data_IF_926474464157
#
_entry.id   IF_926474464157
#
_cell.length_a   1.000
_cell.length_b   1.000
_cell.length_c   1.000
_cell.angle_alpha   90.00
_cell.angle_beta   90.00
_cell.angle_gamma   90.00
#
_symmetry.space_group_name_H-M   'P 1'
#
loop_
_entity.id
_entity.type
_entity.pdbx_description
1 polymer ?
#
# COMPACT_ATOMS: atom_id res chain seq x y z
N UNK A 1 -30.08 -47.36 -17.74
CA UNK A 1 -30.57 -46.48 -17.92
C UNK A 1 -31.63 -46.04 -17.21
N UNK A 2 -32.85 -47.11 -16.74
CA UNK A 2 -33.91 -46.87 -15.87
C UNK A 2 -34.07 -46.59 -14.70
N UNK A 3 -32.93 -47.30 -14.05
CA UNK A 3 -32.30 -47.19 -12.79
C UNK A 3 -31.95 -45.64 -11.80
N UNK A 4 -31.04 -44.62 -12.76
CA UNK A 4 -30.54 -43.28 -12.66
C UNK A 4 -31.61 -42.48 -12.97
N UNK A 5 -32.33 -42.90 -13.52
CA UNK A 5 -33.56 -40.98 -14.29
C UNK A 5 -33.97 -40.46 -13.09
N UNK A 6 -34.00 -40.98 -11.73
CA UNK A 6 -34.87 -39.98 -10.71
C UNK A 6 -33.27 -39.25 -10.34
N UNK A 7 -32.14 -39.68 -10.44
CA UNK A 7 -30.63 -38.99 -10.02
C UNK A 7 -30.85 -38.37 -10.85
N UNK A 8 -30.65 -38.33 -12.04
CA UNK A 8 -30.58 -37.16 -13.03
C UNK A 8 -31.43 -36.12 -13.18
N UNK A 9 -32.74 -36.40 -12.49
CA UNK A 9 -33.81 -35.43 -12.38
C UNK A 9 -33.72 -34.59 -11.75
N UNK A 10 -33.13 -35.35 -10.36
CA UNK A 10 -32.65 -34.49 -8.55
C UNK A 10 -31.78 -33.12 -9.24
N UNK A 11 -30.71 -34.23 -9.89
CA UNK A 11 -29.61 -33.55 -10.39
C UNK A 11 -29.94 -32.04 -11.28
N UNK A 12 -30.15 -32.18 -12.13
CA UNK A 12 -31.37 -31.24 -13.03
C UNK A 12 -31.99 -30.03 -12.07
N UNK A 13 -32.70 -30.51 -11.41
CA UNK A 13 -33.42 -29.61 -10.20
C UNK A 13 -32.40 -28.99 -9.57
N UNK A 14 -31.52 -29.38 -8.89
CA UNK A 14 -30.76 -28.98 -7.86
C UNK A 14 -29.20 -27.52 -8.87
N UNK A 15 -29.39 -28.23 -9.79
CA UNK A 15 -28.56 -27.14 -11.23
C UNK A 15 -29.22 -25.88 -11.47
N UNK A 16 -30.72 -26.30 -12.21
CA UNK A 16 -31.36 -25.25 -12.22
C UNK A 16 -31.78 -24.52 -10.98
N UNK A 17 -32.33 -24.80 -9.68
CA UNK A 17 -32.52 -23.89 -8.61
C UNK A 17 -30.92 -23.38 -8.19
N UNK A 18 -29.71 -23.57 -7.85
CA UNK A 18 -28.60 -22.74 -8.05
C UNK A 18 -28.12 -22.09 -9.14
N UNK A 19 -28.49 -21.98 -10.25
CA UNK A 19 -27.94 -21.21 -11.12
C UNK A 19 -29.43 -20.08 -11.31
N UNK A 20 -31.02 -20.21 -11.07
CA UNK A 20 -31.73 -19.66 -10.70
C UNK A 20 -31.36 -18.07 -9.55
N UNK A 21 -30.90 -19.07 -8.38
CA UNK A 21 -30.44 -18.32 -7.64
C UNK A 21 -29.26 -17.37 -7.53
N UNK A 22 -28.50 -17.90 -8.62
CA UNK A 22 -26.98 -17.16 -9.07
C UNK A 22 -27.36 -16.18 -10.09
N UNK A 23 -28.95 -16.37 -11.14
CA UNK A 23 -29.10 -15.37 -11.42
C UNK A 23 -30.03 -14.15 -10.90
N UNK A 24 -30.88 -14.53 -9.72
CA UNK A 24 -31.65 -13.58 -9.22
C UNK A 24 -30.34 -12.70 -8.32
N UNK A 25 -29.40 -13.22 -7.82
CA UNK A 25 -28.44 -12.83 -6.89
C UNK A 25 -27.22 -11.64 -7.45
N UNK A 26 -26.92 -12.25 -9.23
CA UNK A 26 -26.50 -11.53 -9.92
C UNK A 26 -27.05 -9.69 -10.07
N UNK A 27 -28.73 -10.31 -10.85
CA UNK A 27 -29.53 -8.85 -11.03
C UNK A 27 -29.68 -8.18 -9.79
N UNK A 28 -29.67 -8.81 -8.33
CA UNK A 28 -29.96 -7.80 -7.42
C UNK A 28 -28.80 -7.10 -7.14
N UNK A 29 -28.23 -7.63 -7.26
CA UNK A 29 -26.40 -7.24 -6.92
C UNK A 29 -26.27 -5.49 -8.16
N UNK A 30 -26.67 -6.20 -9.21
CA UNK A 30 -26.92 -4.77 -10.59
C UNK A 30 -27.22 -3.55 -10.31
N UNK A 31 -28.97 -3.91 -9.37
CA UNK A 31 -29.40 -2.93 -9.21
C UNK A 31 -29.04 -1.98 -7.90
N UNK A 32 -28.44 -2.49 -7.53
CA UNK A 32 -27.91 -1.74 -5.93
C UNK A 32 -26.30 -0.84 -5.97
N UNK A 33 -26.00 -1.37 -7.35
CA UNK A 33 -24.63 -0.73 -7.99
C UNK A 33 -24.31 0.63 -7.18
N UNK A 34 -23.64 0.97 -5.87
CA UNK A 34 -23.06 2.30 -6.07
C UNK A 34 -22.01 2.87 -7.03
N UNK A 35 -22.87 4.07 -7.84
CA UNK A 35 -22.12 4.99 -8.58
C UNK A 35 -21.43 5.99 -8.42
N UNK A 36 -20.41 6.55 -8.55
CA UNK A 36 -19.31 7.72 -7.97
C UNK A 36 -19.34 8.66 -8.88
N UNK A 37 -18.93 9.47 -9.18
CA UNK A 37 -18.86 10.84 -10.28
C UNK A 37 -18.05 11.58 -9.14
N UNK A 38 -16.95 12.56 -10.07
CA UNK A 38 -16.45 13.36 -9.50
C UNK A 38 -16.80 15.25 -10.10
N UNK A 39 -17.82 15.68 -9.46
CA UNK A 39 -18.49 16.68 -9.85
C UNK A 39 -17.31 17.87 -9.73
N UNK A 40 -16.80 18.74 -10.68
CA UNK A 40 -16.03 19.97 -10.82
C UNK A 40 -16.70 21.61 -9.75
N UNK A 41 -15.90 21.41 -9.23
CA UNK A 41 -16.21 23.01 -8.35
C UNK A 41 -15.47 24.06 -8.77
N UNK A 42 -13.98 23.93 -9.22
CA UNK A 42 -13.82 25.03 -10.03
C UNK A 42 -11.81 24.36 -10.45
N UNK A 43 -11.23 25.15 -11.07
CA UNK A 43 -9.93 24.25 -11.68
C UNK A 43 -10.02 23.94 -13.54
N UNK A 44 -8.79 23.34 -13.53
CA UNK A 44 -8.81 22.74 -14.73
C UNK A 44 -9.06 21.39 -14.38
N UNK A 45 -10.40 20.69 -15.58
CA UNK A 45 -10.62 19.12 -15.53
C UNK A 45 -9.61 18.41 -16.28
N UNK A 46 -8.82 18.88 -17.13
CA UNK A 46 -7.91 18.36 -17.60
C UNK A 46 -6.56 17.69 -16.81
N UNK A 47 -6.44 18.13 -15.46
CA UNK A 47 -5.37 17.39 -14.04
C UNK A 47 -6.50 15.88 -13.50
N UNK A 48 -7.90 15.90 -14.51
CA UNK A 48 -7.89 14.32 -13.75
C UNK A 48 -7.93 13.01 -15.00
N UNK A 49 -7.03 13.82 -16.24
CA UNK A 49 -6.94 13.18 -17.47
C UNK A 49 -6.58 11.38 -17.23
N UNK A 50 -5.34 11.76 -15.87
CA UNK A 50 -4.80 10.26 -16.10
C UNK A 50 -5.00 9.98 -15.05
N UNK A 51 -6.13 10.54 -14.12
CA UNK A 51 -6.62 10.36 -12.49
C UNK A 51 -7.66 9.19 -12.52
N UNK A 52 -7.13 7.93 -11.40
CA UNK A 52 -8.00 7.32 -10.81
C UNK A 52 -7.98 7.20 -9.21
N UNK A 53 -9.44 7.14 -8.76
CA UNK A 53 -9.42 7.69 -7.23
C UNK A 53 -10.29 5.96 -6.96
N UNK A 54 -9.48 5.36 -6.10
CA UNK A 54 -10.29 4.67 -5.47
C UNK A 54 -11.67 5.26 -4.29
N UNK A 55 -12.98 4.80 -4.63
CA UNK A 55 -13.93 5.06 -3.55
C UNK A 55 -14.32 4.21 -2.66
N UNK A 56 -14.51 4.06 -1.27
CA UNK A 56 -14.99 2.74 -0.56
C UNK A 56 -16.48 3.66 0.10
N UNK A 57 -17.34 2.55 -0.06
CA UNK A 57 -18.70 3.01 0.54
C UNK A 57 -18.69 1.43 1.51
N UNK A 58 -19.15 2.05 2.69
CA UNK A 58 -19.12 0.88 4.17
C UNK A 58 -20.34 1.54 4.81
N UNK A 59 -21.23 0.20 4.64
CA UNK A 59 -22.72 0.09 5.43
C UNK A 59 -22.31 -0.94 6.54
N UNK A 60 -23.58 -0.89 7.29
CA UNK A 60 -23.75 -2.09 8.61
C UNK A 60 -23.32 -3.41 7.56
N UNK A 61 -23.78 -3.61 5.89
CA UNK A 61 -24.18 -5.13 5.50
C UNK A 61 -22.99 -5.06 4.37
N UNK A 62 -22.62 -4.09 3.80
CA UNK A 62 -21.77 -4.09 2.77
C UNK A 62 -20.73 -3.43 2.34
N UNK A 63 -19.93 -3.10 1.73
CA UNK A 63 -18.43 -2.73 1.58
C UNK A 63 -18.39 -2.79 0.17
N UNK A 64 -18.10 -1.73 -0.68
CA UNK A 64 -18.25 -1.68 -2.06
C UNK A 64 -16.95 -0.66 -2.30
N UNK A 65 -15.97 -1.30 -3.32
CA UNK A 65 -14.68 -0.62 -3.54
C UNK A 65 -15.16 -0.01 -5.30
N UNK A 66 -14.93 1.12 -5.44
CA UNK A 66 -15.30 1.57 -6.83
C UNK A 66 -14.07 2.68 -7.36
N UNK A 67 -13.56 2.37 -8.52
CA UNK A 67 -12.57 3.02 -9.16
C UNK A 67 -13.25 3.99 -10.41
N UNK A 68 -12.79 5.36 -9.77
CA UNK A 68 -13.56 6.70 -10.67
C UNK A 68 -12.59 7.68 -11.37
N UNK A 69 -12.85 7.95 -12.63
CA UNK A 69 -12.15 8.73 -13.04
C UNK A 69 -13.06 9.98 -13.76
N UNK A 70 -12.22 10.73 -14.38
CA UNK A 70 -12.91 11.79 -14.59
C UNK A 70 -14.53 11.03 -15.86
N UNK A 71 -14.60 10.39 -16.33
CA UNK A 71 -15.42 9.79 -17.23
C UNK A 71 -16.32 9.15 -16.39
N UNK A 72 -16.04 9.10 -15.25
CA UNK A 72 -17.05 7.87 -14.21
C UNK A 72 -16.52 6.73 -13.56
N UNK A 73 -17.41 6.10 -13.44
CA UNK A 73 -17.19 4.76 -13.05
C UNK A 73 -16.21 3.69 -13.78
N UNK A 74 -15.06 3.61 -13.65
CA UNK A 74 -13.66 2.79 -14.51
C UNK A 74 -14.38 1.08 -13.78
N UNK A 75 -14.52 0.71 -12.45
CA UNK A 75 -14.71 -0.63 -12.61
C UNK A 75 -15.35 -0.62 -11.00
N UNK A 76 -15.91 -1.65 -10.88
CA UNK A 76 -16.75 -2.21 -9.32
C UNK A 76 -16.22 -3.09 -8.60
N UNK A 77 -15.51 -3.09 -7.71
CA UNK A 77 -15.46 -4.31 -6.71
C UNK A 77 -16.15 -4.68 -5.60
N UNK A 78 -17.11 -5.74 -4.90
CA UNK A 78 -17.91 -6.07 -4.30
C UNK A 78 -16.94 -7.29 -3.43
N UNK A 79 -16.75 -6.50 -2.12
CA UNK A 79 -15.72 -7.62 -0.95
C UNK A 79 -16.80 -8.89 -0.40
N UNK A 80 -18.27 -8.28 -0.59
CA UNK A 80 -19.10 -9.67 0.43
C UNK A 80 -20.09 -9.82 -0.79
N UNK A 81 -20.02 -9.98 -1.89
CA UNK A 81 -20.71 -11.11 -2.85
C UNK A 81 -20.15 -12.06 -2.13
N UNK A 82 -21.40 -13.25 -2.60
CA UNK A 82 -21.76 -14.51 -2.10
C UNK A 82 -20.40 -15.40 -3.17
N UNK A 83 -20.03 -14.69 -3.50
CA UNK A 83 -18.72 -15.13 -4.56
C UNK A 83 -17.51 -15.03 -4.33
N UNK A 84 -17.42 -14.48 -2.23
CA UNK A 84 -16.22 -15.11 -2.08
C UNK A 84 -15.00 -16.16 -1.91
N UNK A 85 -15.67 -17.15 -2.66
CA UNK A 85 -14.88 -18.56 -3.36
C UNK A 85 -14.17 -18.35 -4.42
N UNK A 86 -14.40 -17.08 -5.14
CA UNK A 86 -14.11 -17.18 -6.54
C UNK A 86 -13.77 -15.46 -6.74
N UNK A 87 -13.86 -14.69 -5.88
CA UNK A 87 -13.69 -13.25 -6.40
C UNK A 87 -12.05 -13.26 -5.31
N UNK A 88 -10.96 -13.27 -5.70
CA UNK A 88 -9.69 -12.47 -4.67
C UNK A 88 -9.77 -10.94 -5.15
N UNK A 89 -9.66 -10.34 -4.06
CA UNK A 89 -9.54 -8.50 -4.51
C UNK A 89 -8.35 -8.44 -4.91
N UNK A 90 -8.71 -8.22 -6.22
CA UNK A 90 -7.11 -7.70 -7.40
C UNK A 90 -7.11 -6.24 -7.11
N UNK A 91 -6.10 -5.30 -6.45
CA UNK A 91 -5.54 -4.35 -6.92
C UNK A 91 -5.79 -3.78 -8.22
N UNK A 92 -5.91 -2.61 -8.71
CA UNK A 92 -6.17 -1.59 -9.89
C UNK A 92 -4.44 -1.81 -10.72
N UNK A 93 -3.67 -1.40 -9.48
CA UNK A 93 -2.06 -1.46 -9.96
C UNK A 93 -1.95 -2.74 -10.69
N UNK A 94 -2.45 -3.96 -10.23
CA UNK A 94 -2.10 -5.43 -10.67
C UNK A 94 -2.67 -6.29 -11.84
N UNK A 95 -4.08 -4.99 -12.37
CA UNK A 95 -4.41 -5.51 -13.68
C UNK A 95 -3.94 -5.86 -14.90
N UNK A 96 -3.05 -4.63 -15.13
CA UNK A 96 -1.95 -4.84 -16.20
C UNK A 96 -1.22 -6.01 -15.78
N UNK A 97 -0.11 -6.40 -14.84
CA UNK A 97 0.41 -7.95 -14.57
C UNK A 97 -0.16 -8.87 -14.89
N UNK A 98 -1.63 -8.67 -14.23
CA UNK A 98 -2.79 -10.20 -14.47
C UNK A 98 -3.36 -10.53 -15.95
N UNK A 99 -3.41 -9.23 -16.55
CA UNK A 99 -3.63 -9.58 -18.25
C UNK A 99 -2.20 -9.99 -19.13
N UNK A 100 -0.78 -9.18 -18.74
CA UNK A 100 -0.06 -9.85 -19.44
C UNK A 100 0.77 -10.60 -18.78
N UNK A 101 0.79 -10.67 -17.55
CA UNK A 101 1.89 -12.39 -16.80
C UNK A 101 0.70 -13.35 -16.20
N UNK A 102 0.08 -13.31 -16.70
CA UNK A 102 -1.11 -14.23 -15.99
C UNK A 102 -0.48 -15.40 -15.27
N UNK A 103 0.67 -16.41 -15.73
CA UNK A 103 1.15 -18.01 -15.42
C UNK A 103 2.38 -16.89 -14.70
N UNK A 104 2.91 -16.23 -14.62
CA UNK A 104 3.49 -15.54 -13.51
C UNK A 104 2.90 -14.92 -12.19
N UNK A 105 1.33 -14.26 -12.05
CA UNK A 105 0.74 -13.36 -10.96
C UNK A 105 0.01 -15.08 -10.52
N UNK A 106 0.12 -16.07 -10.78
CA UNK A 106 -0.50 -17.45 -10.10
C UNK A 106 -0.11 -17.53 -8.84
N UNK A 107 -0.85 -17.77 -7.62
CA UNK A 107 -0.58 -17.99 -6.20
C UNK A 107 0.54 -16.97 -5.79
N UNK A 108 0.96 -15.64 -6.43
CA UNK A 108 1.41 -14.57 -5.50
C UNK A 108 0.01 -13.58 -4.98
N UNK A 109 0.45 -13.15 -3.78
CA UNK A 109 0.26 -11.81 -2.91
C UNK A 109 0.72 -10.62 -4.04
N UNK A 110 -0.88 -9.78 -3.94
CA UNK A 110 -1.21 -8.27 -4.62
C UNK A 110 -0.52 -7.47 -3.64
N UNK A 111 0.96 -7.35 -3.46
CA UNK A 111 1.16 -6.42 -2.50
C UNK A 111 2.66 -5.71 -2.89
N UNK A 112 2.44 -4.26 -3.43
CA UNK A 112 3.63 -4.24 -4.18
C UNK A 112 4.77 -3.89 -3.75
N UNK A 113 5.30 -3.94 -2.75
CA UNK A 113 6.34 -4.13 -2.02
C UNK A 113 6.96 -5.59 -1.37
N UNK A 114 6.55 -6.53 -2.30
CA UNK A 114 6.94 -7.59 -2.72
C UNK A 114 7.61 -7.82 -4.47
N UNK A 115 7.14 -6.59 -5.08
CA UNK A 115 7.46 -6.81 -6.67
C UNK A 115 8.72 -5.57 -7.26
N UNK A 116 9.42 -5.96 -7.77
CA UNK A 116 10.56 -4.71 -8.84
C UNK A 116 10.12 -5.04 -10.02
N UNK A 117 10.08 -3.88 -10.39
CA UNK A 117 9.80 -4.14 -12.61
C UNK A 117 11.03 -2.97 -12.34
N UNK A 118 12.23 -3.67 -13.75
CA UNK A 118 12.70 -3.10 -14.88
C UNK A 118 12.43 -2.64 -16.30
N UNK A 119 13.26 -2.37 -17.02
CA UNK A 119 12.53 -2.20 -18.12
C UNK A 119 12.53 -3.80 -19.07
N UNK A 120 13.00 -4.73 -18.31
CA UNK A 120 13.53 -5.96 -18.83
C UNK A 120 12.51 -6.83 -18.19
N UNK A 121 12.39 -6.95 -16.69
CA UNK A 121 11.58 -8.03 -15.25
C UNK A 121 10.87 -7.53 -14.92
N UNK A 122 10.40 -8.33 -14.75
CA UNK A 122 9.60 -8.18 -13.20
C UNK A 122 9.92 -9.43 -12.16
N UNK A 123 10.26 -8.79 -10.98
CA UNK A 123 10.41 -9.81 -9.80
C UNK A 123 9.57 -9.96 -8.96
N UNK A 124 9.59 -10.71 -8.02
CA UNK A 124 8.78 -11.01 -7.00
C UNK A 124 9.27 -12.23 -5.95
N UNK A 125 9.24 -11.24 -4.91
CA UNK A 125 10.19 -11.95 -3.26
C UNK A 125 9.29 -11.92 -2.63
N UNK A 126 8.93 -12.73 -1.99
CA UNK A 126 8.82 -13.03 -0.71
C UNK A 126 9.33 -14.20 0.70
N UNK A 127 8.79 -14.45 1.81
CA UNK A 127 9.28 -14.88 2.54
C UNK A 127 8.47 -16.39 2.91
N UNK A 128 8.81 -17.48 2.74
CA UNK A 128 8.39 -18.74 2.77
C UNK A 128 7.59 -19.05 4.23
N UNK A 129 8.01 -18.76 5.18
CA UNK A 129 7.21 -18.40 6.17
C UNK A 129 6.60 -18.03 7.24
N UNK A 130 5.47 -17.28 6.46
CA UNK A 130 4.33 -16.62 6.72
C UNK A 130 3.39 -16.77 7.93
N UNK A 131 3.98 -16.15 8.65
CA UNK A 131 2.85 -15.83 10.36
C UNK A 131 3.43 -17.61 11.27
N UNK A 132 4.43 -17.69 10.81
CA UNK A 132 5.60 -19.01 11.84
C UNK A 132 6.40 -17.70 12.52
N UNK A 133 6.33 -18.30 13.84
CA UNK A 133 7.73 -17.30 14.68
C UNK A 133 8.93 -18.09 13.92
N UNK A 134 10.15 -17.41 13.85
CA UNK A 134 11.65 -18.00 13.61
C UNK A 134 12.57 -17.82 14.77
N UNK A 135 13.28 -18.76 14.57
CA UNK A 135 14.23 -18.81 16.18
C UNK A 135 15.47 -17.99 15.57
N UNK A 136 16.28 -17.37 16.32
CA UNK A 136 17.40 -17.26 16.18
C UNK A 136 18.30 -18.39 15.28
N UNK A 137 18.85 -18.29 14.39
CA UNK A 137 19.50 -19.46 13.99
C UNK A 137 18.81 -20.04 12.94
N UNK A 138 17.62 -19.87 13.05
CA UNK A 138 16.88 -21.10 11.93
C UNK A 138 16.94 -19.96 10.42
N UNK A 139 16.79 -20.93 9.48
CA UNK A 139 16.56 -20.30 7.63
C UNK A 139 15.54 -19.33 7.60
N UNK A 140 15.55 -17.99 7.34
CA UNK A 140 14.41 -17.11 6.78
C UNK A 140 14.72 -17.47 5.08
N UNK A 141 14.00 -18.02 4.80
CA UNK A 141 13.64 -18.29 3.14
C UNK A 141 12.76 -17.34 2.44
N UNK A 142 13.73 -16.96 1.70
CA UNK A 142 13.23 -16.25 0.34
C UNK A 142 12.89 -16.76 -0.76
N UNK A 143 11.37 -17.01 -1.45
CA UNK A 143 11.32 -17.53 -2.52
C UNK A 143 11.20 -16.31 -3.68
N UNK A 144 12.24 -16.89 -4.96
CA UNK A 144 12.11 -15.41 -5.79
C UNK A 144 12.05 -15.99 -7.04
N UNK A 145 10.61 -15.21 -7.43
CA UNK A 145 10.42 -15.09 -9.11
C UNK A 145 10.91 -14.55 -9.77
N UNK A 146 11.55 -14.94 -10.99
CA UNK A 146 12.50 -13.50 -11.84
C UNK A 146 11.31 -13.93 -13.20
N UNK A 147 10.94 -13.19 -13.79
CA UNK A 147 10.04 -13.11 -15.16
C UNK A 147 10.94 -12.11 -16.28
N UNK A 148 11.32 -12.70 -17.03
CA UNK A 148 11.89 -12.00 -18.23
C UNK A 148 10.46 -11.91 -19.22
N UNK A 149 10.37 -10.06 -19.26
CA UNK A 149 9.19 -9.75 -19.83
C UNK A 149 8.74 -9.99 -21.28
N UNK A 150 9.95 -9.81 -22.28
CA UNK A 150 10.05 -10.31 -23.41
C UNK A 150 9.89 -11.72 -23.73
N UNK A 151 10.20 -12.30 -23.39
CA UNK A 151 10.13 -13.68 -23.54
C UNK A 151 8.90 -14.68 -23.07
N UNK A 152 8.31 -13.87 -22.24
CA UNK A 152 7.41 -14.63 -20.83
C UNK A 152 7.65 -15.50 -20.09
N UNK A 153 9.30 -15.83 -19.91
CA UNK A 153 9.62 -17.20 -19.31
C UNK A 153 10.40 -16.56 -17.84
N UNK A 154 9.70 -16.98 -16.56
CA UNK A 154 10.11 -17.10 -15.39
C UNK A 154 10.99 -18.20 -14.56
N UNK A 155 12.00 -17.85 -14.02
CA UNK A 155 12.54 -18.68 -13.03
C UNK A 155 12.67 -18.51 -11.65
N UNK A 156 12.48 -19.55 -11.05
CA UNK A 156 11.74 -19.56 -9.38
C UNK A 156 12.93 -20.09 -8.66
N UNK A 157 12.98 -19.82 -7.47
CA UNK A 157 13.99 -20.29 -6.84
C UNK A 157 14.14 -19.89 -5.43
N UNK A 158 14.76 -20.74 -4.57
CA UNK A 158 14.78 -20.55 -3.03
C UNK A 158 16.28 -19.89 -2.48
N UNK A 159 16.29 -18.97 -2.12
CA UNK A 159 17.62 -18.53 -0.87
C UNK A 159 17.08 -18.61 0.45
N UNK A 160 18.36 -18.31 0.66
CA UNK A 160 18.67 -18.39 2.71
C UNK A 160 19.40 -17.65 3.33
N UNK A 161 18.59 -16.90 4.61
CA UNK A 161 19.44 -16.31 5.59
C UNK A 161 19.47 -16.51 6.86
N UNK A 162 20.30 -17.07 7.65
CA UNK A 162 19.82 -17.42 9.24
C UNK A 162 19.26 -16.35 9.90
N UNK A 163 18.51 -16.50 10.54
CA UNK A 163 17.89 -15.39 10.98
C UNK A 163 18.58 -15.29 12.67
N UNK A 164 18.98 -13.52 12.80
CA UNK A 164 19.71 -12.91 13.91
C UNK A 164 18.93 -12.59 15.08
N UNK A 165 17.71 -12.99 15.20
CA UNK A 165 17.05 -13.06 16.31
C UNK A 165 15.46 -14.32 16.42
N UNK A 166 14.85 -13.75 17.23
CA UNK A 166 14.08 -14.77 17.52
C UNK A 166 12.71 -13.67 16.98
N UNK A 167 11.89 -13.94 15.37
CA UNK A 167 11.63 -12.83 15.02
C UNK A 167 9.71 -14.11 15.09
N UNK A 168 8.41 -12.87 15.75
CA UNK A 168 7.55 -13.31 15.94
C UNK A 168 6.56 -13.08 14.24
N UNK A 169 7.25 -12.28 13.67
CA UNK A 169 6.81 -11.81 12.14
C UNK A 169 8.04 -11.41 11.29
N UNK A 170 8.47 -11.58 10.21
CA UNK A 170 9.29 -11.44 9.31
C UNK A 170 8.15 -11.07 8.15
N UNK A 171 8.54 -9.70 7.31
CA UNK A 171 7.29 -9.46 6.07
C UNK A 171 9.05 -8.92 5.69
N UNK A 172 8.24 -8.93 3.86
CA UNK A 172 9.79 -8.29 2.71
C UNK A 172 8.71 -6.75 3.07
N UNK A 173 9.15 -5.67 3.13
CA UNK A 173 8.53 -4.73 2.76
C UNK A 173 9.46 -3.62 1.28
N UNK A 174 10.42 -3.96 0.71
CA UNK A 174 11.28 -3.49 -0.56
C UNK A 174 11.57 -4.71 -1.11
N UNK A 175 11.65 -4.49 -2.87
CA UNK A 175 12.34 -5.16 -3.01
C UNK A 175 12.94 -4.20 -4.48
N UNK A 176 14.29 -4.39 -4.46
CA UNK A 176 15.10 -3.57 -5.32
C UNK A 176 16.08 -4.36 -6.34
N UNK A 177 16.02 -4.58 -7.75
CA UNK A 177 16.79 -5.08 -7.86
C UNK A 177 18.22 -4.15 -9.36
N UNK A 178 19.37 -5.17 -9.39
CA UNK A 178 20.10 -4.24 -9.48
C UNK A 178 22.09 -4.96 -10.32
N UNK A 179 22.23 -5.25 -11.21
CA UNK A 179 23.17 -6.14 -11.55
C UNK A 179 23.17 -7.27 -11.28
N UNK A 180 21.86 -7.90 -11.58
CA UNK A 180 21.96 -9.08 -11.50
C UNK A 180 22.24 -9.68 -9.52
N UNK A 181 21.43 -8.50 -8.81
CA UNK A 181 21.43 -8.70 -7.35
C UNK A 181 20.02 -8.24 -7.26
N UNK A 182 19.53 -8.97 -6.44
CA UNK A 182 17.84 -8.75 -5.70
C UNK A 182 18.13 -8.51 -3.79
N UNK A 183 18.03 -7.23 -4.08
CA UNK A 183 17.73 -6.62 -2.43
C UNK A 183 17.04 -6.61 -2.02
N UNK A 184 16.47 -7.50 -0.46
CA UNK A 184 15.11 -7.43 0.03
C UNK A 184 15.38 -6.85 1.08
N UNK A 185 14.11 -5.49 1.61
CA UNK A 185 14.44 -5.30 2.67
C UNK A 185 13.63 -5.92 3.25
N UNK A 186 13.83 -6.11 4.71
CA UNK A 186 12.45 -6.94 5.48
C UNK A 186 13.12 -6.34 6.84
N UNK A 187 11.71 -6.04 7.24
CA UNK A 187 10.86 -5.92 8.70
C UNK A 187 10.94 -7.30 9.48
N UNK A 188 11.50 -7.17 10.17
CA UNK A 188 11.23 -8.34 11.45
C UNK A 188 11.16 -7.73 12.81
N UNK A 189 9.88 -8.34 13.69
CA UNK A 189 9.32 -7.82 14.52
C UNK A 189 9.78 -9.07 15.77
N UNK A 190 10.38 -8.65 16.87
CA UNK A 190 10.94 -9.80 18.11
C UNK A 190 9.87 -10.58 18.60
N UNK A 191 10.07 -11.98 19.40
CA UNK A 191 8.83 -11.98 20.05
C UNK A 191 8.72 -11.54 21.19
N UNK A 192 9.82 -10.60 21.66
CA UNK A 192 9.73 -10.15 23.19
C UNK A 192 9.63 -8.77 23.02
N UNK A 193 9.10 -7.85 21.55
CA UNK A 193 9.01 -6.58 21.29
C UNK A 193 9.66 -5.80 21.35
N UNK A 194 10.45 -6.10 20.26
CA UNK A 194 11.04 -5.38 19.59
C UNK A 194 11.46 -5.48 17.99
N UNK A 195 11.87 -4.86 17.12
CA UNK A 195 11.90 -4.99 15.47
C UNK A 195 13.23 -4.67 15.40
N UNK A 196 13.34 -4.85 13.89
CA UNK A 196 14.65 -4.74 12.90
C UNK A 196 14.14 -4.54 11.74
N UNK A 197 14.77 -3.42 10.73
CA UNK A 197 15.37 -3.40 9.75
C UNK A 197 16.17 -3.85 8.76
N UNK A 198 16.52 -5.30 8.29
CA UNK A 198 17.28 -5.81 7.42
C UNK A 198 17.34 -6.03 6.30
N UNK A 199 18.63 -5.50 5.71
CA UNK A 199 18.25 -5.27 3.80
C UNK A 199 19.83 -6.48 3.27
N UNK A 200 18.93 -7.56 2.58
CA UNK A 200 19.50 -9.13 2.06
C UNK A 200 19.98 -8.90 0.81
N UNK A 201 20.96 -9.00 0.34
CA UNK A 201 21.25 -9.26 -0.77
C UNK A 201 21.34 -10.41 -1.27
N UNK A 202 20.72 -11.03 -2.48
CA UNK A 202 20.96 -12.23 -3.21
C UNK A 202 20.94 -12.39 -4.59
N UNK A 203 22.00 -13.26 -4.90
CA UNK A 203 22.80 -13.00 -6.17
C UNK A 203 22.10 -14.25 -6.77
N UNK A 204 21.44 -13.49 -7.97
CA UNK A 204 20.81 -14.28 -9.15
C UNK A 204 21.00 -15.38 -9.79
N UNK A 205 22.62 -15.60 -9.97
CA UNK A 205 23.23 -16.48 -10.78
C UNK A 205 23.90 -17.66 -9.69
N UNK A 206 24.25 -17.36 -8.77
CA UNK A 206 24.60 -18.57 -7.65
C UNK A 206 23.15 -18.96 -6.59
N UNK A 207 22.16 -17.97 -7.26
CA UNK A 207 20.91 -18.06 -6.29
C UNK A 207 20.70 -18.30 -4.08
N UNK A 208 21.45 -17.43 -3.96
CA UNK A 208 22.42 -17.26 -2.29
C UNK A 208 22.14 -15.45 -2.06
N UNK A 209 22.56 -16.02 -0.66
CA UNK A 209 22.32 -14.33 -0.22
C UNK A 209 23.74 -14.60 0.15
N UNK A 210 24.48 -13.32 -0.76
CA UNK A 210 25.52 -13.13 -0.42
C UNK A 210 26.02 -12.14 0.97
N UNK A 211 24.82 -11.24 0.71
CA UNK A 211 25.44 -10.44 2.28
C UNK A 211 23.97 -9.66 2.97
N UNK A 212 24.34 -9.84 3.99
CA UNK A 212 23.10 -9.21 4.81
C UNK A 212 23.51 -7.75 5.55
N UNK A 213 22.74 -6.61 6.03
CA UNK A 213 23.34 -5.54 6.37
C UNK A 213 21.87 -5.05 7.47
N UNK A 214 21.94 -4.87 8.29
CA UNK A 214 21.37 -4.14 9.59
C UNK A 214 21.25 -2.83 9.08
N UNK A 215 19.71 -2.43 8.72
CA UNK A 215 19.41 -0.54 9.16
C UNK A 215 19.34 -0.14 10.21
N UNK A 216 18.49 -0.77 10.93
CA UNK A 216 18.11 -0.57 12.00
C UNK A 216 18.08 -1.97 12.89
N UNK A 217 18.16 -1.87 14.52
CA UNK A 217 17.89 -3.10 15.58
C UNK A 217 17.28 -1.91 16.71
N UNK A 218 16.14 -2.18 17.00
CA UNK A 218 15.85 -2.00 18.73
C UNK A 218 14.86 -2.79 19.26
N UNK A 219 15.58 -3.16 20.34
CA UNK A 219 15.52 -4.24 20.95
C UNK A 219 14.83 -3.59 22.78
N UNK A 220 13.66 -4.65 23.04
CA UNK A 220 12.30 -3.60 23.65
C UNK A 220 13.65 -3.73 25.27
N UNK A 221 13.30 -2.97 25.89
CA UNK A 221 14.28 -2.91 27.42
C UNK A 221 12.92 -2.53 28.76
N UNK A 222 13.22 -3.21 29.21
CA UNK A 222 12.13 -3.02 30.62
C UNK A 222 10.58 -3.22 30.17
N UNK A 223 10.23 -1.82 30.12
CA UNK A 223 8.76 -2.02 29.76
C UNK A 223 8.60 -0.95 28.91
N UNK A 224 9.79 -0.60 28.20
CA UNK A 224 9.84 0.01 26.93
C UNK A 224 9.86 -0.60 25.55
N UNK A 225 8.49 -0.43 24.69
CA UNK A 225 8.42 -1.19 23.62
C UNK A 225 9.27 -0.17 22.74
N UNK A 226 9.53 -0.64 21.22
CA UNK A 226 10.42 -0.27 20.38
C UNK A 226 9.71 -0.76 18.99
N UNK A 227 9.81 -0.10 18.04
CA UNK A 227 9.48 -0.19 16.42
C UNK A 227 10.36 -0.01 15.89
N UNK A 228 10.61 -0.25 14.23
CA UNK A 228 11.16 0.59 13.67
C UNK A 228 10.04 0.49 12.72
N UNK A 229 9.50 1.61 11.69
CA UNK A 229 8.70 1.61 10.57
C UNK A 229 9.57 1.85 9.57
N UNK A 230 9.16 1.33 8.40
CA UNK A 230 9.60 1.47 6.67
C UNK A 230 8.45 2.75 6.14
N UNK A 231 8.98 3.57 5.49
CA UNK A 231 8.12 4.41 4.30
C UNK A 231 8.78 4.61 3.26
N UNK A 232 7.71 3.33 2.44
CA UNK A 232 8.21 3.26 1.17
C UNK A 232 7.40 3.64 0.12
N UNK A 233 7.73 3.87 -1.39
CA UNK A 233 6.75 3.75 -2.22
C UNK A 233 5.79 2.99 -2.59
N UNK A 234 4.52 2.91 -2.02
CA UNK A 234 3.49 2.41 -2.02
C UNK A 234 3.08 2.51 -3.58
N UNK A 235 3.30 3.31 -4.57
CA UNK A 235 2.75 3.25 -6.29
C UNK A 235 3.90 2.97 -7.22
N UNK A 236 4.62 3.21 -6.96
CA UNK A 236 6.15 2.24 -8.16
C UNK A 236 6.30 0.85 -7.47
N UNK A 237 7.32 0.25 -8.73
CA UNK A 237 7.54 -0.77 -8.43
C UNK A 237 8.98 -0.65 -9.31
N UNK A 238 9.46 0.46 -9.21
CA UNK A 238 10.61 1.14 -9.33
C UNK A 238 11.77 0.94 -8.59
N UNK A 239 12.78 0.46 -9.30
CA UNK A 239 14.35 0.47 -8.11
C UNK A 239 14.03 2.00 -7.39
N UNK A 240 14.12 1.42 -5.45
CA UNK A 240 14.15 2.84 -4.88
C UNK A 240 15.63 2.83 -4.52
N UNK A 241 16.00 4.25 -4.50
CA UNK A 241 17.21 4.64 -4.20
C UNK A 241 18.02 5.22 -2.83
N UNK A 242 16.71 5.36 -1.82
CA UNK A 242 16.45 5.90 -0.46
C UNK A 242 15.96 4.75 0.30
N UNK A 243 15.94 4.66 1.03
CA UNK A 243 15.02 3.85 2.49
C UNK A 243 15.08 4.80 3.19
N UNK A 244 13.71 5.37 4.13
CA UNK A 244 13.14 6.14 4.55
C UNK A 244 12.47 5.25 6.04
N UNK A 245 13.17 4.88 6.94
CA UNK A 245 12.97 4.43 7.98
C UNK A 245 12.66 5.28 9.61
N UNK A 246 11.54 5.51 10.65
CA UNK A 246 11.48 5.37 11.70
C UNK A 246 11.82 4.41 12.85
N UNK A 247 12.81 5.12 13.59
CA UNK A 247 12.92 4.76 14.91
C UNK A 247 11.91 5.10 16.03
N UNK A 248 11.14 4.12 16.66
CA UNK A 248 10.41 4.46 18.07
C UNK A 248 10.69 4.10 18.91
N UNK A 249 10.19 4.39 20.23
CA UNK A 249 10.24 4.05 21.52
C UNK A 249 8.71 4.87 22.49
N UNK A 250 7.88 3.25 23.15
CA UNK A 250 6.87 4.04 23.97
C UNK A 250 6.59 3.15 25.00
N UNK A 251 6.28 3.53 25.72
CA UNK A 251 5.71 2.56 27.36
C UNK A 251 4.32 3.51 27.61
N UNK A 252 4.04 2.20 27.95
CA UNK A 252 2.21 2.58 28.60
C UNK A 252 2.44 3.07 29.87
N UNK A 253 1.59 3.73 30.00
CA UNK A 253 1.76 4.85 31.22
C UNK A 253 0.55 4.21 31.95
N UNK A 254 0.44 3.59 32.56
CA UNK A 254 -0.66 2.39 33.83
C UNK A 254 -1.64 3.94 34.45
N UNK A 255 -1.15 5.03 34.63
CA UNK A 255 -1.80 6.32 35.60
C UNK A 255 -2.90 6.37 34.21
N UNK A 256 -2.42 7.22 33.21
CA UNK A 256 -2.88 7.85 32.01
C UNK A 256 -4.37 6.57 31.33
N UNK A 257 -3.41 5.65 31.31
CA UNK A 257 -4.30 4.47 30.38
C UNK A 257 -3.60 4.73 28.84
N UNK A 258 -2.71 5.30 28.37
CA UNK A 258 -2.02 5.60 27.30
C UNK A 258 -0.75 5.19 27.45
N UNK A 259 -0.28 5.41 25.48
CA UNK A 259 1.05 5.07 25.30
C UNK A 259 1.79 6.38 25.40
N UNK A 260 3.07 6.42 26.18
CA UNK A 260 3.70 7.65 25.66
C UNK A 260 4.73 7.20 24.92
N UNK A 261 5.14 8.42 23.95
CA UNK A 261 6.23 8.13 23.04
C UNK A 261 6.99 8.65 23.82
N UNK A 262 8.43 7.96 23.82
CA UNK A 262 9.95 8.48 24.29
C UNK A 262 10.70 8.78 23.51
N UNK A 263 10.89 7.93 22.02
CA UNK A 263 11.94 8.63 21.08
C UNK A 263 11.32 8.19 20.10
N UNK A 264 11.61 9.26 18.79
CA UNK A 264 10.96 9.47 17.46
C UNK A 264 11.93 9.89 16.04
N UNK A 265 12.59 8.90 16.03
CA UNK A 265 14.10 9.61 15.03
C UNK A 265 13.85 8.67 13.84
N UNK A 266 13.96 9.30 12.66
CA UNK A 266 14.12 9.25 11.07
C UNK A 266 15.38 9.38 10.71
N UNK A 267 15.30 7.84 9.81
CA UNK A 267 16.90 7.91 8.86
C UNK A 267 16.58 8.11 7.76
N UNK A 268 17.58 7.66 6.72
CA UNK A 268 17.69 8.18 5.86
C UNK A 268 18.58 7.08 5.12
N UNK A 269 18.87 5.45 4.89
CA UNK A 269 19.21 5.05 3.97
C UNK A 269 19.98 5.26 2.35
N UNK A 270 21.00 5.26 2.23
CA UNK A 270 21.03 5.43 0.87
C UNK A 270 21.70 4.25 -0.03
N UNK A 271 21.40 3.13 -1.13
CA UNK A 271 21.65 2.16 -1.59
C UNK A 271 22.73 2.23 -2.19
N UNK A 272 23.22 3.50 -2.97
CA UNK A 272 24.12 3.81 -3.56
C UNK A 272 25.66 3.94 -2.76
N UNK A 273 25.64 5.05 -1.56
CA UNK A 273 26.49 4.77 -0.96
C UNK A 273 26.64 3.99 0.46
N UNK A 274 25.66 3.08 0.99
CA UNK A 274 25.27 1.83 2.10
C UNK A 274 25.68 3.12 3.16
N UNK A 275 25.37 4.16 3.33
CA UNK A 275 25.08 4.74 4.53
C UNK A 275 23.89 5.23 4.89
N UNK A 276 23.80 5.36 6.25
CA UNK A 276 22.83 6.05 7.22
C UNK A 276 22.65 7.31 8.02
N UNK A 277 21.82 8.33 7.14
CA UNK A 277 21.58 9.77 7.55
C UNK A 277 20.89 9.62 8.56
N UNK A 278 21.17 10.91 9.50
CA UNK A 278 19.93 10.98 10.43
C UNK A 278 19.16 12.30 9.63
N UNK A 279 17.47 11.92 9.75
CA UNK A 279 17.20 13.04 9.27
C UNK A 279 16.19 13.66 10.05
N UNK A 280 17.07 15.32 10.40
CA UNK A 280 16.45 15.92 11.10
C UNK A 280 14.50 16.66 10.64
N UNK A 281 13.94 16.37 11.56
CA UNK A 281 12.31 16.43 11.36
C UNK A 281 12.23 18.44 11.45
N UNK A 282 11.34 18.89 10.51
CA UNK A 282 11.83 20.50 10.53
C UNK A 282 10.86 20.96 11.52
N UNK A 283 9.90 19.72 12.10
CA UNK A 283 8.83 20.16 12.91
C UNK A 283 8.59 18.44 13.73
N UNK A 284 8.48 18.56 15.37
CA UNK A 284 8.58 17.32 15.84
C UNK A 284 7.23 16.83 16.23
N UNK A 285 6.39 17.68 16.71
CA UNK A 285 4.91 17.84 17.34
C UNK A 285 3.96 17.73 15.70
N UNK A 286 2.52 17.30 16.54
CA UNK A 286 1.56 17.41 15.40
C UNK A 286 1.68 16.95 13.72
N UNK A 287 2.71 15.94 13.86
CA UNK A 287 2.98 15.11 12.42
C UNK A 287 1.40 14.02 12.45
N UNK A 288 0.97 14.79 11.33
CA UNK A 288 -0.01 13.71 11.05
C UNK A 288 0.02 12.65 9.94
N UNK A 289 0.74 12.87 8.95
CA UNK A 289 1.34 11.58 8.15
C UNK A 289 3.01 11.66 7.04
N UNK A 290 3.48 10.56 7.75
CA UNK A 290 4.99 10.10 6.46
C UNK A 290 4.92 9.48 5.61
N UNK A 291 5.33 9.86 4.20
CA UNK A 291 5.25 8.94 2.91
C UNK A 291 6.41 9.03 2.08
N UNK A 292 7.30 8.16 1.49
CA UNK A 292 8.19 8.31 0.56
C UNK A 292 7.16 8.08 -0.90
N UNK A 293 7.66 9.06 -1.81
CA UNK A 293 7.47 8.82 -3.09
C UNK A 293 8.25 9.20 -4.01
N UNK A 294 8.99 8.80 -5.01
CA UNK A 294 10.06 8.67 -6.28
C UNK A 294 11.23 9.56 -5.24
N UNK A 295 11.67 10.62 -5.53
CA UNK A 295 12.88 11.34 -4.75
C UNK A 295 12.65 12.24 -3.86
N UNK A 296 11.44 11.80 -3.28
CA UNK A 296 10.97 12.69 -2.33
C UNK A 296 10.63 11.85 -0.83
N UNK A 297 10.68 12.99 0.48
CA UNK A 297 10.01 12.11 1.19
C UNK A 297 9.45 13.39 1.69
N UNK A 298 7.82 13.10 2.15
CA UNK A 298 6.73 14.05 2.64
C UNK A 298 6.48 14.12 4.18
N UNK A 299 6.58 15.18 4.50
CA UNK A 299 6.05 15.22 5.93
C UNK A 299 4.95 15.70 6.73
N UNK A 300 4.26 15.46 6.63
CA UNK A 300 2.50 16.66 6.79
C UNK A 300 2.28 16.59 8.27
N UNK A 301 2.19 18.30 8.80
CA UNK A 301 2.04 18.41 9.99
C UNK A 301 0.22 19.31 10.28
N UNK A 302 -0.38 19.35 11.27
CA UNK A 302 -1.33 19.42 11.69
C UNK A 302 -1.51 20.97 12.19
N UNK A 303 -2.15 21.86 11.27
CA UNK A 303 -2.11 23.19 12.03
C UNK A 303 -3.43 23.47 12.30
N UNK A 304 -3.71 25.00 12.61
CA UNK A 304 -4.42 25.74 13.34
C UNK A 304 -5.68 25.82 12.28
N UNK A 305 -6.52 25.16 11.17
CA UNK A 305 -6.99 25.40 10.04
C UNK A 305 -6.30 24.81 9.05
N UNK A 306 -5.43 24.57 8.72
CA UNK A 306 -4.34 23.57 7.64
C UNK A 306 -3.80 22.95 8.06
N UNK A 307 -3.28 22.54 6.53
CA UNK A 307 -2.61 21.03 6.12
C UNK A 307 -1.23 22.18 5.58
N UNK A 308 0.00 21.98 6.52
CA UNK A 308 1.62 21.86 6.04
C UNK A 308 2.43 20.29 5.92
N UNK A 309 2.61 20.72 4.38
CA UNK A 309 3.11 19.79 3.89
C UNK A 309 4.53 20.21 3.51
N UNK A 310 6.18 19.43 4.35
CA UNK A 310 7.33 19.36 4.16
C UNK A 310 7.56 18.49 3.48
N UNK A 311 8.50 18.67 2.00
CA UNK A 311 9.25 17.64 1.09
C UNK A 311 10.77 18.10 1.40
N UNK A 312 11.06 16.55 1.53
CA UNK A 312 12.39 16.53 1.84
C UNK A 312 13.39 16.35 0.23
N UNK A 313 14.28 16.61 -0.23
CA UNK A 313 14.64 16.00 -1.33
C UNK A 313 15.81 15.23 -0.94
N UNK A 314 16.30 13.95 -1.64
CA UNK A 314 17.12 12.75 -1.12
C UNK A 314 18.48 13.49 -1.80
N UNK A 315 18.46 14.02 -3.21
CA UNK A 315 19.65 14.27 -3.72
C UNK A 315 20.40 15.49 -3.00
N UNK A 316 19.45 16.67 -2.49
CA UNK A 316 19.81 17.81 -2.07
C UNK A 316 19.96 17.65 -0.51
N UNK A 317 19.81 16.67 0.00
CA UNK A 317 19.86 16.12 1.75
C UNK A 317 19.40 17.95 2.11
N UNK A 318 17.71 18.27 1.58
CA UNK A 318 17.52 19.18 2.42
C UNK A 318 16.18 19.29 2.18
N UNK A 319 15.38 20.00 3.09
CA UNK A 319 13.72 20.19 3.02
C UNK A 319 13.50 21.52 2.21
N UNK A 320 12.46 21.37 1.43
CA UNK A 320 11.77 22.68 0.43
C UNK A 320 11.48 23.89 1.51
N UNK A 321 10.54 24.47 1.04
CA UNK A 321 9.84 25.52 1.68
C UNK A 321 8.62 24.63 1.63
N UNK A 322 7.65 24.93 3.24
CA UNK A 322 6.69 24.24 3.38
C UNK A 322 5.56 24.93 2.55
N UNK A 323 4.50 23.81 1.95
CA UNK A 323 3.51 24.04 1.17
C UNK A 323 2.44 24.01 2.30
N UNK A 324 1.55 25.68 2.25
CA UNK A 324 0.71 25.35 3.65
C UNK A 324 -0.78 25.60 2.58
N UNK A 325 -1.50 24.34 3.06
CA UNK A 325 -2.62 24.47 2.18
C UNK A 325 -3.84 24.88 3.94
N UNK A 326 -4.68 25.79 3.56
CA UNK A 326 -5.85 25.95 4.29
C UNK A 326 -6.96 24.82 4.14
N UNK A 327 -7.33 23.87 4.67
CA UNK A 327 -7.93 23.11 5.40
C UNK A 327 -8.62 22.77 6.02
N UNK A 328 -9.99 23.26 6.52
CA UNK A 328 -10.45 22.48 7.70
C UNK A 328 -10.77 21.38 7.80
N UNK A 329 -9.69 20.61 8.77
CA UNK A 329 -9.33 18.96 8.82
C UNK A 329 -10.33 18.99 10.04
N UNK A 330 -11.33 17.96 9.62
CA UNK A 330 -11.89 17.10 10.84
C UNK A 330 -11.23 15.87 11.51
N UNK A 331 -10.96 16.46 12.40
CA UNK A 331 -10.25 15.26 13.24
C UNK A 331 -10.59 13.72 13.43
N UNK A 332 -11.74 13.48 13.15
CA UNK A 332 -12.69 12.16 13.15
C UNK A 332 -12.17 11.44 11.69
N UNK A 333 -11.59 12.55 10.88
CA UNK A 333 -11.39 11.85 9.23
C UNK A 333 -10.35 12.29 8.42
N UNK A 334 -9.77 11.74 8.55
CA UNK A 334 -7.97 11.98 7.81
C UNK A 334 -8.33 12.13 6.66
N UNK A 335 -7.91 13.08 5.93
CA UNK A 335 -7.60 13.34 4.65
C UNK A 335 -6.68 12.32 3.93
N UNK A 336 -6.92 11.27 2.77
CA UNK A 336 -5.76 10.93 1.78
C UNK A 336 -4.98 12.11 1.15
N UNK A 337 -3.52 11.62 1.18
CA UNK A 337 -2.71 12.29 0.66
C UNK A 337 -1.70 11.33 0.05
N UNK A 338 -1.51 12.03 -1.26
CA UNK A 338 -0.63 11.82 -2.21
C UNK A 338 0.25 12.84 -3.07
N UNK A 339 1.62 12.29 -3.71
CA UNK A 339 2.11 13.07 -4.18
C UNK A 339 2.21 12.43 -5.52
N UNK A 340 2.89 13.67 -6.90
CA UNK A 340 3.38 12.79 -8.27
C UNK A 340 3.48 13.83 -8.71
N UNK A 341 4.92 13.47 -8.55
CA UNK A 341 5.97 14.78 -9.81
C UNK A 341 5.71 16.16 -8.86
N UNK A 342 5.38 17.34 -9.29
CA UNK A 342 5.21 18.66 -8.45
C UNK A 342 3.86 19.12 -7.93
N UNK A 343 2.44 17.57 -8.28
CA UNK A 343 1.29 18.11 -7.75
C UNK A 343 1.29 16.76 -6.60
N UNK A 344 0.23 17.35 -5.44
CA UNK A 344 0.19 17.33 -4.05
C UNK A 344 -1.71 16.84 -4.68
N UNK A 345 -2.22 15.89 -4.67
CA UNK A 345 -3.81 15.24 -4.38
C UNK A 345 -3.99 15.33 -2.60
N UNK A 346 -4.62 15.97 -2.70
CA UNK A 346 -5.73 15.80 -1.44
C UNK A 346 -7.50 15.24 -1.32
N UNK A 347 -7.22 14.13 -0.70
CA UNK A 347 -9.12 13.84 -0.74
C UNK A 347 -9.64 14.06 0.96
N UNK A 348 -10.32 15.27 0.66
CA UNK A 348 -10.56 15.55 2.39
C UNK A 348 -11.85 15.71 2.42
N UNK A 349 -12.51 14.99 3.75
CA UNK A 349 -13.48 14.84 4.07
C UNK A 349 -14.73 16.30 4.87
N UNK A 350 -15.06 16.98 3.80
CA UNK A 350 -15.47 18.30 3.82
C UNK A 350 -16.87 18.12 4.57
N UNK A 351 -17.63 19.03 6.09
CA UNK A 351 -18.55 18.72 6.07
C UNK A 351 -19.87 17.80 5.83
N UNK A 352 -19.01 16.45 5.63
CA UNK A 352 -19.70 14.96 5.11
C UNK A 352 -20.09 15.02 3.82
N UNK A 353 -18.99 15.93 2.70
CA UNK A 353 -18.60 15.53 1.61
C UNK A 353 -17.39 14.91 1.27
N UNK A 354 -16.82 14.24 0.35
CA UNK A 354 -15.63 14.01 -0.25
C UNK A 354 -15.17 15.07 -1.19
N UNK A 355 -14.26 15.82 -0.76
CA UNK A 355 -13.67 16.51 -1.20
C UNK A 355 -12.13 16.59 -2.36
N UNK A 356 -11.73 15.84 -3.04
CA UNK A 356 -10.84 15.78 -4.31
C UNK A 356 -10.10 17.11 -4.68
N UNK A 357 -8.99 17.50 -3.95
CA UNK A 357 -8.11 18.93 -4.54
C UNK A 357 -6.72 18.76 -5.01
N UNK A 358 -6.31 19.28 -5.71
CA UNK A 358 -5.04 18.91 -6.56
C UNK A 358 -4.34 20.60 -6.68
N UNK A 359 -3.10 20.28 -5.49
CA UNK A 359 -2.23 21.87 -5.82
C UNK A 359 -0.89 21.34 -6.38
N UNK A 360 -0.56 22.46 -7.36
CA UNK A 360 0.86 22.69 -7.77
C UNK A 360 2.14 22.68 -6.17
N UNK A 361 2.78 21.74 -6.13
CA UNK A 361 3.88 21.58 -4.83
C UNK A 361 4.55 22.70 -5.08
N UNK A 362 4.66 23.27 -6.07
CA UNK A 362 5.83 24.59 -5.89
C UNK A 362 5.59 26.06 -5.79
N UNK A 363 4.41 26.09 -5.95
CA UNK A 363 3.42 27.84 -6.20
C UNK A 363 2.33 27.32 -4.70
N UNK A 364 2.11 26.33 -4.59
CA UNK A 364 0.78 26.39 -3.71
C UNK A 364 -0.68 26.41 -4.36
N UNK A 365 -0.89 26.27 -5.96
CA UNK A 365 -1.74 26.79 -6.37
C UNK A 365 -2.55 25.71 -6.67
N UNK A 366 -3.96 26.36 -6.42
CA UNK A 366 -4.98 25.00 -6.69
C UNK A 366 -5.35 24.61 -7.81
N UNK A 367 -5.13 23.84 -8.73
CA UNK A 367 -4.97 23.45 -9.95
C UNK A 367 -6.91 23.14 -9.87
N UNK A 368 -6.86 22.06 -9.36
CA UNK A 368 -8.71 21.51 -9.49
C UNK A 368 -9.09 21.50 -7.93
N UNK A 369 -10.05 21.60 -8.16
CA UNK A 369 -11.19 21.15 -6.61
C UNK A 369 -12.31 20.23 -7.01
N UNK A 370 -13.37 19.42 -7.24
CA UNK A 370 -14.34 18.30 -7.67
C UNK A 370 -14.64 18.37 -5.75
N UNK A 371 -16.23 17.64 -6.51
CA UNK A 371 -17.03 17.06 -4.81
C UNK A 371 -17.23 15.64 -5.50
N UNK A 372 -16.40 14.19 -4.56
CA UNK A 372 -16.66 13.30 -4.84
C UNK A 372 -18.26 12.65 -4.27
N UNK A 373 -19.41 12.49 -5.51
CA UNK A 373 -20.59 12.05 -4.88
C UNK A 373 -21.21 10.67 -5.64
N UNK A 374 -21.97 10.49 -4.66
CA UNK A 374 -22.36 9.10 -4.54
C UNK A 374 -23.61 8.56 -4.74
N UNK A 375 -24.16 8.00 -5.91
CA UNK A 375 -25.72 7.74 -5.97
C UNK A 375 -25.47 6.09 -5.42
N UNK A 376 -26.97 5.72 -5.13
CA UNK A 376 -27.07 4.75 -4.60
C UNK A 376 -26.67 4.44 -3.21
N UNK A 377 -25.83 5.13 -2.39
CA UNK A 377 -25.27 5.28 -1.07
C UNK A 377 -26.28 4.89 -0.17
N UNK A 378 -26.28 4.33 0.66
CA UNK A 378 -27.18 4.10 1.86
C UNK A 378 -26.84 5.04 2.71
N UNK A 379 -27.95 5.80 3.51
CA UNK A 379 -28.51 6.99 4.50
C UNK A 379 -27.36 7.20 5.21
N UNK A 380 -26.67 5.95 5.79
CA UNK A 380 -25.71 5.79 6.85
C UNK A 380 -24.45 5.42 6.51
N UNK A 381 -24.53 5.08 4.97
CA UNK A 381 -23.18 4.76 4.11
C UNK A 381 -21.99 5.81 4.45
N UNK A 382 -20.63 5.32 5.03
CA UNK A 382 -19.83 6.29 5.01
C UNK A 382 -18.79 6.19 3.67
N UNK A 383 -18.15 6.75 3.40
CA UNK A 383 -17.79 6.95 2.02
C UNK A 383 -16.33 7.56 2.27
N UNK A 384 -15.02 6.83 1.69
CA UNK A 384 -13.82 7.20 2.01
C UNK A 384 -13.11 6.88 0.90
N UNK A 385 -12.39 7.89 0.61
CA UNK A 385 -11.16 7.78 -0.57
C UNK A 385 -10.17 6.69 0.32
N UNK A 386 -9.77 5.65 -0.79
CA UNK A 386 -8.81 5.00 -0.24
C UNK A 386 -7.63 5.09 -0.97
N UNK A 387 -6.89 5.23 -2.05
CA UNK A 387 -5.73 5.69 -3.00
C UNK A 387 -6.12 6.48 -4.06
N UNK A 388 -5.54 7.05 -4.63
CA UNK A 388 -5.18 7.91 -6.21
C UNK A 388 -3.70 6.76 -6.81
N UNK A 389 -4.26 7.06 -8.36
CA UNK A 389 -3.31 6.49 -9.03
C UNK A 389 -3.17 7.12 -9.95
N UNK A 390 -2.25 7.38 -10.82
CA UNK A 390 -2.13 7.56 -12.19
C UNK A 390 -2.03 6.17 -13.32
N UNK A 391 -2.90 6.29 -14.28
CA UNK A 391 -3.19 5.59 -15.59
C UNK A 391 -1.71 5.73 -16.36
N UNK A 392 -1.00 4.96 -15.94
CA UNK A 392 0.57 4.59 -17.10
C UNK A 392 -0.32 4.17 -18.38
#
# INVERSE_FOLDING_TARGET
MKKYWKLLVVSLVIIFAISGHYIYSAKALQSERVTFTIDPITGDESELDDLIVEVSSYDAYTSQWVYISKDGVRDVRNRYASNALFTSYEPLQFERYLTEYRSFMRGKQYDLNRYNEDGERLIYVKTSDLGRAIYKGEPIKFKVDVLQKETKKHTEFEATALAKSHYSWVNVVDVYAVNGEVKVLVSGSFEDGGADLQLYTINEETQQVTASETLSEKVRKDRIFANVYYYGDTQSLANTAHYVFRESTWRYDEKKHEDEELTNDYFVYSVATKEIDALELPVKENIYTAFQQGDSFYLTVEGKDSLIVHRYYFEDKEWAEPLTIGLPLDVERMPYLQANGDKLYIANPEMRKNVLSIYDFSTAELLYKGEIIGENVGPYAEVLVGQIFMEN
#
